data_IF_573965560040
#
_entry.id   IF_573965560040
#
_cell.length_a   1.000
_cell.length_b   1.000
_cell.length_c   1.000
_cell.angle_alpha   90.00
_cell.angle_beta   90.00
_cell.angle_gamma   90.00
#
_symmetry.space_group_name_H-M   'P 1'
#
loop_
_entity.id
_entity.type
_entity.pdbx_description
1 polymer ?
#
# COMPACT_ATOMS: atom_id res chain seq x y z
N UNK A 1 14.26 -55.64 8.54
CA UNK A 1 14.83 -54.76 7.51
C UNK A 1 15.02 -53.56 7.75
N UNK A 2 15.86 -52.89 8.34
CA UNK A 2 15.90 -51.17 8.31
C UNK A 2 16.65 -50.60 7.50
N UNK A 3 15.85 -50.17 6.68
CA UNK A 3 16.62 -48.99 5.34
C UNK A 3 17.27 -48.16 5.88
N UNK A 4 18.74 -47.98 6.13
CA UNK A 4 19.24 -47.19 6.06
C UNK A 4 19.55 -45.86 5.14
N UNK A 5 19.36 -44.73 5.70
CA UNK A 5 19.32 -43.39 5.22
C UNK A 5 20.39 -43.37 4.66
N UNK A 6 20.97 -42.82 3.23
CA UNK A 6 22.23 -42.19 3.17
C UNK A 6 22.58 -41.00 3.91
N UNK A 7 23.94 -40.79 4.96
CA UNK A 7 24.45 -39.29 5.12
C UNK A 7 24.94 -38.87 4.18
N UNK A 8 24.19 -37.18 4.71
CA UNK A 8 24.85 -36.23 3.60
C UNK A 8 26.20 -36.23 3.25
N UNK A 9 26.40 -36.39 2.20
CA UNK A 9 27.59 -36.03 1.24
C UNK A 9 28.08 -34.50 2.13
N UNK A 10 29.27 -34.49 3.18
CA UNK A 10 30.03 -33.38 3.33
C UNK A 10 30.40 -32.12 2.15
N UNK A 11 29.74 -31.15 2.15
CA UNK A 11 29.82 -30.16 1.24
C UNK A 11 31.64 -29.52 2.39
N UNK A 12 31.87 -28.96 0.80
CA UNK A 12 33.12 -28.12 1.26
C UNK A 12 32.62 -26.81 1.92
N UNK A 13 33.32 -26.54 2.77
CA UNK A 13 33.00 -25.40 3.35
C UNK A 13 33.23 -24.14 2.85
N UNK A 14 32.07 -23.50 2.83
CA UNK A 14 31.82 -21.47 2.16
C UNK A 14 32.99 -21.21 3.20
N UNK A 15 33.50 -20.55 2.92
CA UNK A 15 34.38 -19.48 3.68
C UNK A 15 33.75 -18.56 3.28
N UNK A 16 33.22 -17.56 4.00
CA UNK A 16 32.71 -16.14 3.87
C UNK A 16 30.95 -15.88 4.85
N UNK A 17 30.24 -17.00 4.15
CA UNK A 17 28.82 -16.41 5.04
C UNK A 17 28.95 -16.62 6.68
N UNK A 18 29.14 -15.50 7.38
CA UNK A 18 28.85 -15.40 8.63
C UNK A 18 27.41 -16.04 8.99
N UNK A 19 27.38 -17.39 9.41
CA UNK A 19 26.35 -17.60 10.34
C UNK A 19 25.66 -16.76 11.42
N UNK A 20 24.49 -15.75 10.70
CA UNK A 20 24.03 -15.22 12.53
C UNK A 20 24.01 -16.24 13.36
N UNK A 21 24.50 -15.93 14.31
CA UNK A 21 23.46 -17.34 15.26
C UNK A 21 22.30 -16.69 15.29
N UNK A 22 21.17 -18.56 15.21
CA UNK A 22 19.92 -18.66 14.98
C UNK A 22 19.78 -17.64 16.83
N UNK A 23 18.58 -16.75 16.30
CA UNK A 23 17.89 -15.84 17.12
C UNK A 23 16.93 -16.75 17.70
N UNK A 24 17.68 -16.74 19.55
CA UNK A 24 16.59 -17.74 20.65
C UNK A 24 14.90 -17.12 20.11
N UNK A 25 13.77 -17.79 20.35
CA UNK A 25 12.74 -17.44 19.95
C UNK A 25 12.20 -16.48 20.89
N UNK A 26 12.84 -16.43 21.88
CA UNK A 26 12.36 -15.53 22.83
C UNK A 26 13.22 -14.00 22.84
N UNK A 27 13.86 -14.24 22.29
CA UNK A 27 15.09 -12.62 21.71
C UNK A 27 14.32 -11.78 20.76
N UNK A 28 14.04 -10.49 20.90
CA UNK A 28 13.92 -9.76 19.77
C UNK A 28 14.62 -9.59 18.91
N UNK A 29 14.28 -9.23 17.75
CA UNK A 29 15.34 -8.78 16.76
C UNK A 29 16.47 -7.81 17.08
N UNK A 30 17.48 -7.58 16.30
CA UNK A 30 18.25 -6.47 16.86
C UNK A 30 17.28 -5.54 16.20
N UNK A 31 17.48 -4.00 16.53
CA UNK A 31 16.62 -2.72 16.40
C UNK A 31 15.37 -3.19 16.80
N UNK A 32 14.77 -4.28 17.16
CA UNK A 32 13.23 -3.98 17.86
C UNK A 32 13.11 -2.88 18.75
N UNK A 33 12.21 -2.13 18.34
CA UNK A 33 11.48 -1.34 19.35
C UNK A 33 10.21 -1.96 19.72
N UNK A 34 10.24 -1.93 21.05
CA UNK A 34 9.14 -2.64 21.94
C UNK A 34 7.55 -1.48 21.50
N UNK A 35 6.60 -2.05 21.52
CA UNK A 35 5.68 -1.03 20.99
C UNK A 35 5.53 -0.18 22.76
N UNK A 36 5.17 0.84 22.85
CA UNK A 36 5.17 2.00 23.49
C UNK A 36 3.78 2.28 23.92
N UNK A 37 2.91 2.04 24.42
CA UNK A 37 1.86 3.05 24.40
C UNK A 37 2.02 4.47 24.97
N UNK A 38 1.55 5.64 24.03
CA UNK A 38 1.71 6.76 24.08
C UNK A 38 0.45 7.84 24.13
N UNK A 39 0.18 8.50 24.89
CA UNK A 39 -1.25 8.92 24.22
C UNK A 39 -1.05 10.17 23.56
N UNK A 40 -1.75 10.19 22.66
CA UNK A 40 -1.91 11.13 21.17
C UNK A 40 -1.81 12.73 21.34
N UNK A 41 -1.96 13.89 21.31
CA UNK A 41 -1.91 14.49 21.36
C UNK A 41 -3.86 15.01 20.91
N UNK A 42 -4.36 15.77 21.88
CA UNK A 42 -5.72 16.27 21.58
C UNK A 42 -5.93 16.41 20.08
N UNK A 43 -5.62 17.32 19.60
CA UNK A 43 -5.30 17.53 18.08
C UNK A 43 -4.24 17.11 17.25
N UNK A 44 -4.22 16.39 16.26
CA UNK A 44 -3.44 15.96 15.55
C UNK A 44 -3.49 17.40 14.25
N UNK A 45 -2.22 17.77 14.02
CA UNK A 45 -1.99 18.43 12.73
C UNK A 45 -2.44 18.28 11.42
N UNK A 46 -2.58 16.72 10.89
CA UNK A 46 -2.97 16.71 9.97
C UNK A 46 -3.61 15.30 10.16
N UNK A 47 -4.96 14.76 9.12
CA UNK A 47 -5.31 13.11 9.29
C UNK A 47 -4.15 12.41 8.56
N UNK A 48 -3.43 11.39 9.19
CA UNK A 48 -2.68 10.59 8.34
C UNK A 48 -3.31 9.44 7.89
N UNK A 49 -3.69 8.94 6.57
CA UNK A 49 -4.43 7.94 5.75
C UNK A 49 -3.55 6.94 5.14
N UNK A 50 -3.82 5.60 5.42
CA UNK A 50 -2.85 4.47 5.00
C UNK A 50 -3.48 4.25 3.65
N UNK A 51 -2.62 3.73 3.13
CA UNK A 51 -3.46 2.55 1.61
C UNK A 51 -3.25 1.32 2.55
N UNK A 52 -4.51 0.44 1.81
CA UNK A 52 -4.90 -0.88 3.16
C UNK A 52 -5.14 -1.75 1.45
N UNK A 53 -4.10 -2.66 1.44
CA UNK A 53 -4.08 -4.03 0.79
C UNK A 53 -4.67 -4.95 1.02
N UNK A 54 -5.84 -5.23 0.61
CA UNK A 54 -6.69 -6.28 1.21
C UNK A 54 -6.41 -8.07 0.85
N UNK A 55 -5.07 -7.92 0.06
CA UNK A 55 -4.79 -9.77 -0.72
C UNK A 55 -4.05 -10.59 0.52
N UNK A 56 -4.07 -10.58 1.88
CA UNK A 56 -3.60 -11.26 2.80
C UNK A 56 -4.72 -12.18 3.07
N UNK A 57 -5.38 -12.59 2.17
CA UNK A 57 -6.08 -14.02 2.47
C UNK A 57 -6.56 -14.45 0.65
N UNK A 58 -6.32 -15.93 0.69
CA UNK A 58 -7.16 -16.90 -0.27
C UNK A 58 -8.38 -16.44 -0.70
N UNK A 59 -8.19 -16.59 -2.12
CA UNK A 59 -9.61 -16.46 -2.45
C UNK A 59 -9.37 -17.04 -3.83
N UNK A 60 -10.80 -18.03 -4.22
CA UNK A 60 -10.75 -18.96 -5.72
C UNK A 60 -10.07 -18.33 -6.84
N UNK A 61 -10.20 -17.17 -7.09
CA UNK A 61 -10.06 -16.41 -8.47
C UNK A 61 -7.85 -16.89 -8.23
N UNK A 62 -7.58 -16.28 -6.63
CA UNK A 62 -6.22 -16.65 -6.77
C UNK A 62 -5.46 -17.90 -6.39
N UNK A 63 -6.36 -18.85 -5.83
CA UNK A 63 -5.97 -20.39 -5.98
C UNK A 63 -5.99 -20.70 -7.17
N UNK A 64 -6.84 -20.54 -8.36
CA UNK A 64 -7.08 -21.05 -9.76
C UNK A 64 -5.66 -20.69 -10.56
N UNK A 65 -5.07 -18.88 -9.93
CA UNK A 65 -4.33 -18.45 -11.28
C UNK A 65 -2.56 -18.80 -10.35
N UNK A 66 -2.50 -18.82 -9.12
CA UNK A 66 -1.33 -18.50 -8.51
C UNK A 66 -0.90 -20.12 -7.38
N UNK A 67 -1.81 -20.88 -7.59
CA UNK A 67 -2.38 -22.33 -6.73
C UNK A 67 -2.73 -21.69 -5.10
N UNK A 68 -3.20 -23.35 -5.03
CA UNK A 68 -3.89 -23.41 -3.84
C UNK A 68 -3.49 -22.86 -2.70
N UNK A 69 -4.48 -21.72 -2.11
CA UNK A 69 -3.95 -21.49 -0.69
C UNK A 69 -3.16 -19.81 -1.15
N UNK A 70 -2.81 -19.43 -2.01
CA UNK A 70 -2.30 -18.24 -2.63
C UNK A 70 -2.74 -16.79 -1.38
N UNK A 71 -1.06 -16.72 -0.93
CA UNK A 71 -2.07 -14.79 -0.38
C UNK A 71 -0.48 -14.18 -0.90
N UNK A 72 -0.43 -12.89 -0.30
CA UNK A 72 0.86 -12.08 -0.27
C UNK A 72 2.00 -12.44 0.29
N UNK A 73 1.73 -13.68 1.44
CA UNK A 73 2.45 -13.79 2.63
C UNK A 73 3.63 -15.06 1.51
N UNK A 74 2.76 -15.93 0.39
CA UNK A 74 3.56 -16.55 -0.48
C UNK A 74 4.86 -15.84 -1.55
N UNK A 75 4.78 -14.73 -1.56
CA UNK A 75 5.94 -13.38 -2.42
C UNK A 75 6.84 -13.55 -1.28
N UNK A 76 6.14 -12.70 0.12
CA UNK A 76 6.83 -12.10 0.63
C UNK A 76 8.00 -13.42 1.31
N UNK A 77 7.25 -14.77 2.01
CA UNK A 77 8.57 -16.14 2.36
C UNK A 77 9.73 -16.55 1.07
N UNK A 78 9.09 -16.59 -0.04
CA UNK A 78 10.14 -16.43 -1.18
C UNK A 78 10.89 -15.45 -1.57
N UNK A 79 10.93 -14.66 -0.95
CA UNK A 79 11.54 -13.53 -1.30
C UNK A 79 13.07 -13.87 -0.96
N UNK A 80 14.40 -13.48 -1.84
CA UNK A 80 16.01 -13.83 -1.48
C UNK A 80 16.63 -12.29 -1.58
N UNK A 81 17.63 -11.96 -0.71
CA UNK A 81 18.50 -11.42 -1.27
C UNK A 81 19.65 -10.61 -2.03
N UNK A 82 19.16 -9.59 -3.38
CA UNK A 82 19.66 -9.59 -4.30
C UNK A 82 21.01 -8.65 -4.09
N UNK A 83 21.21 -8.39 -2.81
CA UNK A 83 22.98 -7.66 -2.96
C UNK A 83 23.46 -7.72 -1.59
N UNK A 84 24.29 -7.87 -0.98
CA UNK A 84 24.81 -7.57 0.19
C UNK A 84 24.10 -6.73 1.27
N UNK A 85 23.52 -7.09 2.34
CA UNK A 85 23.02 -5.92 3.09
C UNK A 85 21.01 -5.76 2.24
N UNK A 86 20.80 -6.13 1.40
CA UNK A 86 19.55 -6.48 1.24
C UNK A 86 18.80 -7.57 2.00
N UNK A 87 18.00 -6.64 2.77
CA UNK A 87 17.00 -7.75 4.16
C UNK A 87 15.68 -8.62 3.39
N UNK A 88 15.95 -9.58 3.12
CA UNK A 88 15.01 -10.74 2.16
C UNK A 88 15.22 -11.99 3.30
N UNK A 89 14.15 -12.90 2.85
CA UNK A 89 12.56 -12.46 3.55
C UNK A 89 12.57 -11.21 4.49
N UNK A 90 11.50 -10.41 4.49
CA UNK A 90 10.88 -9.86 5.77
C UNK A 90 9.67 -10.46 6.02
N UNK A 91 10.12 -10.71 7.81
CA UNK A 91 8.93 -11.75 7.82
C UNK A 91 8.03 -10.81 8.96
N UNK A 92 6.59 -10.84 9.03
CA UNK A 92 6.23 -10.21 10.02
C UNK A 92 6.86 -10.91 11.26
N UNK A 93 6.70 -9.15 12.57
CA UNK A 93 6.36 -9.23 13.69
C UNK A 93 5.17 -9.05 14.69
N UNK A 94 4.55 -8.19 14.44
CA UNK A 94 3.50 -7.83 16.03
C UNK A 94 2.49 -9.27 15.32
N UNK A 95 2.42 -8.37 14.47
CA UNK A 95 0.82 -9.54 13.71
C UNK A 95 0.95 -10.88 13.13
N UNK A 96 2.33 -11.77 13.53
CA UNK A 96 2.46 -12.60 13.10
C UNK A 96 1.81 -12.82 11.08
N UNK A 97 1.68 -14.08 10.97
CA UNK A 97 0.95 -14.24 9.45
C UNK A 97 -0.08 -14.63 9.96
N UNK A 98 -0.92 -13.21 9.25
CA UNK A 98 -1.97 -13.02 9.70
C UNK A 98 -3.04 -13.28 9.07
N UNK A 99 -4.19 -13.47 8.52
CA UNK A 99 -5.41 -14.06 7.46
C UNK A 99 -6.78 -13.02 7.77
N UNK A 100 -6.72 -12.29 6.57
CA UNK A 100 -7.93 -11.40 6.35
C UNK A 100 -9.18 -12.15 6.60
N UNK A 101 -9.59 -13.18 6.60
CA UNK A 101 -10.72 -13.78 7.29
C UNK A 101 -10.97 -13.86 8.48
N UNK A 102 -10.09 -13.64 9.52
CA UNK A 102 -10.00 -13.50 10.53
C UNK A 102 -10.10 -12.29 11.36
N UNK A 103 -11.15 -11.51 11.68
CA UNK A 103 -11.67 -10.32 12.05
C UNK A 103 -11.12 -10.09 13.23
N UNK A 104 -10.71 -10.66 14.24
CA UNK A 104 -9.27 -9.96 14.98
C UNK A 104 -8.63 -9.80 14.41
N UNK A 105 -7.58 -10.18 13.34
CA UNK A 105 -6.87 -9.43 13.17
C UNK A 105 -6.91 -7.81 12.77
N UNK A 106 -8.42 -7.75 11.69
CA UNK A 106 -8.40 -6.11 11.38
C UNK A 106 -8.61 -5.46 12.79
N UNK A 107 -9.32 -5.96 13.87
CA UNK A 107 -9.63 -5.06 15.30
C UNK A 107 -8.10 -4.91 15.34
N UNK A 108 -6.91 -5.71 15.87
CA UNK A 108 -5.68 -5.53 16.22
C UNK A 108 -4.84 -4.40 15.01
N UNK A 109 -5.26 -4.35 13.83
CA UNK A 109 -4.83 -3.60 12.86
C UNK A 109 -5.32 -2.12 13.14
N UNK A 110 -6.57 -2.18 13.58
CA UNK A 110 -7.66 -0.82 13.54
C UNK A 110 -6.91 -0.10 14.62
N UNK A 111 -6.78 -1.15 15.68
CA UNK A 111 -5.94 -0.69 17.56
C UNK A 111 -4.55 -0.18 16.83
N UNK A 112 -3.96 -0.54 16.55
CA UNK A 112 -2.30 -0.28 16.07
C UNK A 112 -2.39 0.81 15.39
N UNK A 113 -3.16 1.02 14.56
CA UNK A 113 -3.05 2.04 13.75
C UNK A 113 -3.76 3.55 14.27
N UNK A 114 -4.83 3.17 15.00
CA UNK A 114 -5.28 4.81 15.81
C UNK A 114 -4.28 4.72 17.23
N UNK A 115 -3.21 4.11 17.66
CA UNK A 115 -2.12 4.03 18.89
C UNK A 115 -0.78 4.43 18.10
N UNK A 116 -1.17 4.60 17.01
CA UNK A 116 -0.16 5.84 16.31
C UNK A 116 -0.51 6.67 15.48
N UNK A 117 -1.78 7.16 15.56
CA UNK A 117 -1.77 8.13 15.47
C UNK A 117 -2.45 8.60 13.61
N UNK A 118 -3.04 6.94 13.07
CA UNK A 118 -2.92 7.08 11.71
C UNK A 118 -4.82 7.65 12.13
N UNK A 119 -5.42 7.90 11.44
CA UNK A 119 -7.25 8.66 10.72
C UNK A 119 -8.09 7.88 10.21
N UNK A 120 -7.11 7.08 9.36
CA UNK A 120 -8.33 6.50 8.26
C UNK A 120 -7.35 5.07 7.76
N UNK A 121 -7.76 4.15 6.90
CA UNK A 121 -6.86 3.50 6.04
C UNK A 121 -8.11 3.76 4.89
N UNK A 122 -7.44 3.70 3.51
CA UNK A 122 -7.86 3.76 2.07
C UNK A 122 -7.59 2.34 1.41
N UNK A 123 -8.83 1.78 1.57
CA UNK A 123 -8.84 0.43 1.01
C UNK A 123 -8.52 0.36 -0.59
N UNK A 124 -7.75 -0.60 -1.39
CA UNK A 124 -7.81 -0.58 -2.73
C UNK A 124 -8.69 -1.67 -2.62
N UNK A 125 -10.27 -1.23 -3.67
CA UNK A 125 -11.54 -1.80 -3.85
C UNK A 125 -11.16 -2.22 -5.29
N UNK A 126 -11.54 -3.65 -5.70
CA UNK A 126 -11.62 -4.15 -6.96
C UNK A 126 -12.93 -4.55 -7.82
N UNK A 127 -13.15 -4.07 -9.07
CA UNK A 127 -14.72 -3.66 -9.55
C UNK A 127 -14.31 -4.27 -10.79
N UNK A 128 -15.12 -5.21 -11.47
CA UNK A 128 -14.58 -5.62 -12.73
C UNK A 128 -16.45 -5.76 -13.31
N UNK A 129 -16.95 -4.98 -13.98
CA UNK A 129 -18.19 -5.06 -14.46
C UNK A 129 -19.25 -5.82 -13.58
N UNK A 130 -19.59 -5.42 -12.34
CA UNK A 130 -20.61 -5.80 -11.70
C UNK A 130 -19.57 -7.19 -10.43
N UNK A 131 -18.51 -7.73 -10.62
CA UNK A 131 -17.78 -8.81 -9.83
C UNK A 131 -16.59 -8.04 -9.11
N UNK A 132 -16.65 -7.97 -8.16
CA UNK A 132 -15.64 -7.52 -6.86
C UNK A 132 -14.64 -8.63 -6.57
N UNK A 133 -13.19 -8.81 -6.49
CA UNK A 133 -12.73 -9.30 -5.83
C UNK A 133 -12.05 -8.45 -4.39
N UNK A 134 -11.58 -9.56 -3.35
CA UNK A 134 -10.90 -9.11 -2.16
C UNK A 134 -11.93 -8.18 -1.03
N UNK A 135 -12.95 -8.09 -1.33
CA UNK A 135 -14.07 -7.59 -1.14
C UNK A 135 -14.07 -7.83 0.92
N UNK A 136 -14.40 -8.80 1.23
CA UNK A 136 -14.44 -9.74 2.19
C UNK A 136 -13.85 -8.88 3.56
N UNK A 137 -12.90 -8.62 3.05
CA UNK A 137 -12.01 -7.39 4.45
C UNK A 137 -12.74 -6.29 4.68
N UNK A 138 -13.06 -5.54 3.62
CA UNK A 138 -13.74 -4.32 3.65
C UNK A 138 -14.92 -4.97 3.85
N UNK A 139 -15.91 -5.51 3.72
CA UNK A 139 -17.01 -5.89 4.38
C UNK A 139 -17.23 -6.21 5.58
N UNK A 140 -16.19 -6.99 6.37
CA UNK A 140 -15.79 -6.92 7.64
C UNK A 140 -15.54 -5.64 7.98
N UNK A 141 -14.93 -4.85 7.89
CA UNK A 141 -14.42 -3.50 8.23
C UNK A 141 -15.44 -2.55 8.34
N UNK A 142 -16.24 -3.10 7.44
CA UNK A 142 -17.69 -1.82 7.20
C UNK A 142 -18.71 -2.14 8.50
N UNK A 143 -18.95 -3.62 9.18
CA UNK A 143 -19.87 -4.18 9.70
C UNK A 143 -19.45 -4.31 11.00
N UNK A 144 -18.24 -4.32 11.24
CA UNK A 144 -17.73 -4.30 12.52
C UNK A 144 -17.90 -3.19 13.45
N UNK A 145 -19.31 -3.19 14.75
CA UNK A 145 -18.59 -1.72 14.95
C UNK A 145 -17.56 -1.54 16.22
N UNK A 146 -17.31 -2.84 16.73
CA UNK A 146 -15.68 -2.27 17.41
C UNK A 146 -14.91 -1.74 16.78
N UNK A 147 -14.65 -1.99 15.16
CA UNK A 147 -13.61 -1.03 14.56
C UNK A 147 -14.45 0.63 14.01
N UNK A 148 -13.51 1.52 15.42
CA UNK A 148 -14.32 2.64 14.77
C UNK A 148 -13.05 3.33 14.11
N UNK A 149 -12.14 3.37 13.66
CA UNK A 149 -11.07 3.97 12.76
C UNK A 149 -11.72 3.94 11.10
N UNK A 150 -11.84 4.86 10.93
CA UNK A 150 -12.51 5.61 9.41
C UNK A 150 -12.04 5.03 8.53
N UNK A 151 -12.80 4.49 7.55
CA UNK A 151 -11.98 3.94 5.68
C UNK A 151 -12.87 4.45 4.70
N UNK A 152 -11.85 4.37 3.75
CA UNK A 152 -12.67 5.05 2.58
C UNK A 152 -11.64 4.20 1.52
N UNK A 153 -12.36 4.18 0.22
CA UNK A 153 -11.91 3.12 -1.18
C UNK A 153 -11.36 4.05 -1.94
N UNK A 154 -10.21 3.45 -3.05
CA UNK A 154 -9.31 3.63 -4.00
C UNK A 154 -9.84 2.53 -4.88
N UNK A 155 -10.28 2.63 -6.12
CA UNK A 155 -10.75 1.98 -6.80
C UNK A 155 -9.76 1.72 -7.94
N UNK A 156 -9.28 0.36 -8.03
CA UNK A 156 -7.81 -0.32 -8.41
C UNK A 156 -8.41 -0.72 -9.61
N UNK A 157 -9.02 0.22 -10.76
CA UNK A 157 -9.59 -0.12 -12.10
C UNK A 157 -8.43 -0.08 -13.14
N UNK A 158 -7.61 -1.02 -12.85
CA UNK A 158 -6.65 -1.80 -13.55
C UNK A 158 -7.18 -3.42 -13.73
N UNK A 159 -7.27 -3.42 -15.03
CA UNK A 159 -7.17 -5.19 -15.19
C UNK A 159 -6.18 -5.78 -14.78
N UNK A 160 -6.20 -7.38 -14.25
CA UNK A 160 -5.47 -8.07 -13.43
C UNK A 160 -4.49 -9.00 -15.18
N UNK A 161 -3.13 -9.01 -15.29
CA UNK A 161 -2.73 -9.94 -15.91
C UNK A 161 -1.82 -10.48 -15.33
N UNK A 162 -1.12 -12.25 -15.78
CA UNK A 162 0.41 -12.43 -15.51
C UNK A 162 1.39 -11.52 -15.58
N UNK A 163 1.01 -10.31 -15.14
CA UNK A 163 2.64 -9.35 -14.97
C UNK A 163 3.94 -9.91 -13.82
N UNK A 164 3.58 -10.65 -12.93
CA UNK A 164 4.34 -11.31 -12.49
C UNK A 164 5.16 -12.05 -13.01
N UNK A 165 4.80 -13.09 -14.09
CA UNK A 165 5.61 -13.64 -14.45
C UNK A 165 6.31 -13.64 -16.14
N UNK A 166 6.21 -12.25 -15.77
CA UNK A 166 6.66 -11.39 -16.83
C UNK A 166 5.66 -12.05 -18.27
N UNK A 167 4.49 -12.46 -18.37
CA UNK A 167 3.56 -12.43 -19.09
C UNK A 167 2.51 -11.65 -19.12
N UNK A 168 2.82 -10.09 -19.17
CA UNK A 168 1.88 -8.86 -19.23
C UNK A 168 0.26 -9.13 -19.95
N UNK A 169 0.68 -9.86 -21.21
CA UNK A 169 -0.49 -9.86 -22.11
C UNK A 169 -1.19 -11.36 -21.75
N UNK A 170 -1.07 -11.75 -20.94
CA UNK A 170 -2.16 -12.79 -20.10
C UNK A 170 -2.87 -12.00 -19.39
N UNK A 171 -3.49 -11.71 -19.71
CA UNK A 171 -5.20 -10.68 -18.92
C UNK A 171 -5.60 -12.09 -18.27
N UNK A 172 -5.86 -12.11 -17.06
CA UNK A 172 -6.38 -12.90 -16.06
C UNK A 172 -8.24 -12.25 -15.50
N UNK A 173 -8.62 -10.98 -16.16
CA UNK A 173 -9.75 -10.11 -15.33
C UNK A 173 -9.57 -9.03 -16.24
N UNK A 174 -10.37 -8.71 -17.00
CA UNK A 174 -10.45 -7.04 -17.54
C UNK A 174 -11.16 -6.32 -16.93
N UNK A 175 -11.18 -4.76 -17.33
CA UNK A 175 -12.23 -3.80 -16.75
C UNK A 175 -12.96 -3.43 -18.33
N UNK A 176 -14.36 -3.76 -18.04
CA UNK A 176 -15.35 -3.27 -18.97
C UNK A 176 -16.07 -1.76 -18.67
N UNK A 177 -15.29 -0.41 -19.04
CA UNK A 177 -15.63 0.56 -18.94
C UNK A 177 -17.14 0.95 -19.49
N UNK A 178 -17.85 1.86 -19.12
CA UNK A 178 -18.87 2.27 -19.62
C UNK A 178 -20.13 2.62 -18.87
N UNK A 179 -21.20 3.83 -19.04
CA UNK A 179 -21.94 4.46 -18.76
C UNK A 179 -22.72 3.39 -17.88
N UNK A 180 -23.44 1.94 -18.17
CA UNK A 180 -23.88 1.21 -17.12
C UNK A 180 -22.91 0.62 -16.18
N UNK A 181 -21.63 0.45 -16.82
CA UNK A 181 -20.77 -0.42 -15.17
C UNK A 181 -20.51 1.28 -14.23
N UNK A 182 -20.34 2.75 -14.81
CA UNK A 182 -20.10 3.58 -14.15
C UNK A 182 -21.48 3.84 -12.89
N UNK A 183 -22.78 3.32 -13.54
CA UNK A 183 -23.92 3.40 -12.29
C UNK A 183 -23.58 2.01 -11.42
N UNK A 184 -23.51 0.80 -12.12
CA UNK A 184 -23.27 0.09 -11.11
C UNK A 184 -21.98 -0.12 -10.36
N UNK A 185 -21.17 0.04 -10.36
CA UNK A 185 -20.23 0.88 -9.40
C UNK A 185 -20.37 1.81 -8.49
N UNK A 186 -20.77 3.16 -8.71
CA UNK A 186 -21.12 3.89 -7.85
C UNK A 186 -22.52 3.61 -7.14
N UNK A 187 -23.46 2.78 -7.48
CA UNK A 187 -24.39 2.14 -6.88
C UNK A 187 -23.91 0.84 -5.73
N UNK A 188 -22.90 0.35 -5.63
CA UNK A 188 -22.66 -0.92 -5.11
C UNK A 188 -21.54 0.27 -4.03
N UNK A 189 -20.47 0.51 -4.22
CA UNK A 189 -19.90 1.50 -3.47
C UNK A 189 -20.39 2.54 -1.90
N UNK A 190 -21.78 2.89 -2.83
CA UNK A 190 -22.78 3.85 -1.89
C UNK A 190 -22.94 3.10 -1.06
N UNK A 191 -23.23 1.78 -0.89
CA UNK A 191 -23.54 0.90 0.38
C UNK A 191 -22.52 1.40 1.97
N UNK A 192 -21.15 1.40 1.44
CA UNK A 192 -19.72 2.00 2.23
C UNK A 192 -19.83 3.32 2.38
N UNK A 193 -20.72 4.45 1.73
CA UNK A 193 -20.36 5.72 1.69
C UNK A 193 -21.38 5.95 2.86
N UNK A 194 -22.21 5.15 2.90
CA UNK A 194 -23.68 5.34 3.98
C UNK A 194 -23.25 5.17 5.37
N UNK A 195 -21.85 4.36 5.46
CA UNK A 195 -21.60 4.38 6.76
C UNK A 195 -20.92 5.37 7.67
N UNK A 196 -20.89 5.61 8.80
CA UNK A 196 -20.89 6.83 9.53
C UNK A 196 -19.64 6.79 9.87
N UNK A 197 -18.69 5.51 9.59
CA UNK A 197 -16.97 5.83 9.73
C UNK A 197 -16.68 5.85 8.63
N UNK A 198 -17.40 5.97 7.36
CA UNK A 198 -16.84 5.98 6.14
C UNK A 198 -16.14 7.39 6.04
N UNK A 199 -15.11 7.82 5.59
CA UNK A 199 -14.04 9.22 5.41
C UNK A 199 -14.39 10.14 4.50
N UNK A 200 -14.64 11.67 5.11
CA UNK A 200 -15.74 12.58 4.60
C UNK A 200 -14.54 13.68 4.96
N UNK A 201 -14.29 14.18 3.57
CA UNK A 201 -14.21 15.92 2.89
C UNK A 201 -15.34 16.35 3.63
N UNK A 202 -15.60 17.54 4.39
CA UNK A 202 -16.15 18.46 4.40
C UNK A 202 -17.84 17.68 3.77
N UNK A 203 -17.86 16.98 4.47
CA UNK A 203 -19.23 16.03 4.68
C UNK A 203 -19.16 15.53 3.84
N UNK A 204 -18.68 15.34 2.85
CA UNK A 204 -18.42 14.52 1.27
C UNK A 204 -17.99 13.38 1.30
N UNK A 205 -18.19 12.19 0.96
CA UNK A 205 -17.52 11.04 1.00
C UNK A 205 -16.77 10.90 -0.08
N UNK A 206 -15.18 10.52 0.61
CA UNK A 206 -13.71 10.51 -0.41
C UNK A 206 -13.87 9.27 -1.18
N UNK A 207 -13.67 9.44 -2.27
CA UNK A 207 -13.66 8.11 -3.53
C UNK A 207 -12.13 8.68 -3.87
N UNK A 208 -11.57 7.71 -4.29
CA UNK A 208 -10.26 7.76 -4.68
C UNK A 208 -10.35 6.86 -6.35
N UNK A 209 -9.72 7.08 -6.85
CA UNK A 209 -9.63 6.62 -8.12
C UNK A 209 -7.99 6.52 -8.75
N UNK A 210 -7.55 4.95 -8.65
CA UNK A 210 -6.44 4.53 -9.20
C UNK A 210 -5.30 5.27 -10.24
N UNK A 211 -6.32 5.12 -11.35
CA UNK A 211 -5.60 5.67 -12.80
C UNK A 211 -6.95 5.75 -13.67
N UNK A 212 -7.10 7.19 -13.45
CA UNK A 212 -8.57 8.13 -14.48
C UNK A 212 -8.36 8.00 -15.83
N UNK A 213 -7.00 7.56 -16.26
CA UNK A 213 -6.56 7.76 -17.54
C UNK A 213 -6.90 6.49 -18.43
N UNK A 214 -7.26 5.22 -17.45
CA UNK A 214 -8.02 3.94 -18.14
C UNK A 214 -9.84 4.16 -17.79
N UNK A 215 -10.05 5.60 -17.47
CA UNK A 215 -11.20 5.16 -17.66
C UNK A 215 -11.66 6.66 -19.36
N UNK A 216 -12.36 6.31 -20.49
CA UNK A 216 -12.69 6.49 -21.22
C UNK A 216 -12.62 7.95 -21.28
N UNK A 217 -13.97 8.50 -20.47
CA UNK A 217 -14.42 9.88 -20.54
C UNK A 217 -14.41 10.12 -18.77
N UNK A 218 -13.26 10.16 -18.22
CA UNK A 218 -13.22 10.61 -16.77
C UNK A 218 -14.28 11.85 -16.59
N UNK A 219 -14.02 12.55 -17.10
CA UNK A 219 -15.19 13.59 -16.61
C UNK A 219 -16.77 12.86 -16.55
N UNK A 220 -17.26 12.41 -17.44
CA UNK A 220 -18.52 11.74 -17.82
C UNK A 220 -18.46 11.33 -16.77
N UNK A 221 -18.12 10.31 -16.21
CA UNK A 221 -17.62 9.14 -15.49
C UNK A 221 -18.14 9.90 -13.83
N UNK A 222 -17.22 11.22 -13.86
CA UNK A 222 -17.47 11.77 -12.61
C UNK A 222 -18.97 12.23 -12.37
N UNK A 223 -19.32 12.62 -13.60
CA UNK A 223 -20.63 13.66 -13.52
C UNK A 223 -22.14 12.57 -13.18
N UNK A 224 -22.06 11.35 -13.63
CA UNK A 224 -22.70 10.32 -13.30
C UNK A 224 -22.48 9.96 -12.00
N UNK A 225 -21.35 9.80 -11.28
CA UNK A 225 -21.49 9.41 -10.00
C UNK A 225 -22.25 10.39 -9.02
N UNK A 226 -21.66 11.73 -9.41
CA UNK A 226 -22.28 12.73 -8.44
C UNK A 226 -23.62 12.71 -8.92
N UNK A 227 -24.17 12.95 -10.29
CA UNK A 227 -25.43 12.61 -10.47
C UNK A 227 -26.52 11.30 -9.47
N UNK A 228 -25.71 10.45 -9.63
CA UNK A 228 -26.38 9.57 -9.04
C UNK A 228 -26.50 9.65 -7.40
N UNK A 229 -25.68 9.99 -6.74
CA UNK A 229 -25.20 10.41 -5.85
C UNK A 229 -25.81 11.14 -5.09
N UNK A 230 -26.44 12.46 -5.86
CA UNK A 230 -27.32 13.52 -5.70
C UNK A 230 -29.11 12.80 -5.32
N UNK A 231 -29.52 11.67 -6.22
CA UNK A 231 -30.57 11.35 -7.09
C UNK A 231 -30.54 10.33 -5.40
N UNK A 232 -30.05 9.94 -4.79
CA UNK A 232 -30.10 8.49 -4.26
C UNK A 232 -29.54 8.83 -2.95
N UNK A 233 -29.68 10.15 -2.25
CA UNK A 233 -29.34 10.68 -0.85
C UNK A 233 -27.80 10.36 -0.21
N UNK A 234 -27.19 10.31 -1.17
CA UNK A 234 -25.74 10.44 -0.64
C UNK A 234 -25.07 11.35 -0.58
N UNK A 235 -25.84 12.74 -1.46
CA UNK A 235 -24.78 13.89 -1.58
C UNK A 235 -24.32 14.39 -2.58
N UNK A 236 -23.21 14.90 -2.29
CA UNK A 236 -21.72 15.43 -2.77
C UNK A 236 -20.63 14.56 -2.45
N UNK A 237 -20.03 14.00 -3.54
CA UNK A 237 -19.14 12.89 -3.43
C UNK A 237 -17.68 13.91 -3.52
N UNK A 238 -16.34 13.16 -2.47
CA UNK A 238 -15.43 14.03 -2.95
C UNK A 238 -14.61 13.07 -3.78
N UNK A 239 -14.04 14.06 -4.76
CA UNK A 239 -13.40 12.71 -6.40
C UNK A 239 -12.04 12.96 -5.57
N UNK A 240 -11.69 11.67 -5.70
CA UNK A 240 -9.43 12.56 -5.94
C UNK A 240 -8.91 11.04 -6.53
N UNK A 241 -7.91 11.94 -7.21
CA UNK A 241 -7.12 10.31 -7.74
C UNK A 241 -5.89 10.30 -7.30
N UNK A 242 -5.42 9.08 -8.06
CA UNK A 242 -3.70 9.17 -6.92
C UNK A 242 -2.74 9.37 -8.23
N UNK A 243 -1.79 9.89 -8.04
CA UNK A 243 -0.64 10.61 -8.81
C UNK A 243 0.67 9.42 -9.03
N UNK A 244 -0.18 8.51 -9.94
CA UNK A 244 0.79 6.85 -9.72
C UNK A 244 1.24 7.01 -11.17
N UNK A 245 0.86 7.67 -12.03
CA UNK A 245 1.08 7.03 -13.50
C UNK A 245 1.31 8.57 -14.20
N UNK A 246 0.39 9.59 -14.52
CA UNK A 246 -0.30 10.83 -14.44
C UNK A 246 -0.27 12.08 -13.94
N UNK A 247 -0.32 13.46 -13.98
CA UNK A 247 -0.33 13.89 -12.93
C UNK A 247 -1.45 15.51 -13.93
N UNK A 248 -2.64 15.07 -13.90
CA UNK A 248 -3.40 15.93 -14.73
C UNK A 248 -4.07 17.27 -13.51
N UNK A 249 -4.16 18.08 -13.87
CA UNK A 249 -5.42 19.28 -13.17
C UNK A 249 -6.46 18.23 -13.16
N UNK A 250 -6.93 17.90 -11.56
CA UNK A 250 -8.46 16.96 -11.38
C UNK A 250 -9.34 18.11 -11.88
N UNK A 251 -9.38 19.46 -11.93
CA UNK A 251 -10.78 19.66 -12.43
C UNK A 251 -10.67 19.31 -13.97
N UNK A 252 -9.67 19.02 -14.80
CA UNK A 252 -10.18 18.88 -16.24
C UNK A 252 -10.48 17.67 -16.61
N UNK A 253 -10.92 16.83 -15.31
CA UNK A 253 -10.97 15.44 -15.23
C UNK A 253 -12.38 14.95 -14.43
N UNK A 254 -12.74 16.27 -13.92
CA UNK A 254 -13.94 16.68 -13.36
C UNK A 254 -13.82 15.88 -11.96
N UNK A 255 -12.39 15.69 -11.16
CA UNK A 255 -12.57 15.48 -9.81
C UNK A 255 -12.16 16.92 -9.15
N UNK A 256 -11.91 16.22 -7.97
CA UNK A 256 -12.13 18.11 -6.84
C UNK A 256 -10.30 17.65 -6.27
N UNK A 257 -9.67 16.97 -6.19
CA UNK A 257 -8.51 16.91 -5.51
C UNK A 257 -7.39 15.77 -6.47
N UNK A 258 -6.28 15.82 -6.31
CA UNK A 258 -5.14 14.85 -6.40
C UNK A 258 -4.52 14.30 -5.17
N UNK A 259 -3.82 12.99 -5.11
CA UNK A 259 -3.40 12.43 -4.27
C UNK A 259 -1.68 12.31 -4.55
N UNK A 260 -0.85 12.45 -3.89
CA UNK A 260 0.98 12.22 -4.07
C UNK A 260 0.75 10.87 -3.51
N UNK A 261 1.93 9.80 -4.49
CA UNK A 261 1.92 8.47 -4.56
C UNK A 261 3.57 7.82 -4.70
N UNK A 262 4.20 8.29 -3.73
CA UNK A 262 5.66 7.70 -3.93
C UNK A 262 5.75 6.63 -3.76
N UNK A 263 6.31 5.70 -4.25
CA UNK A 263 7.42 6.36 -5.11
C UNK A 263 7.52 6.76 -6.23
N UNK A 264 6.13 5.98 -7.06
CA UNK A 264 5.44 6.25 -8.03
C UNK A 264 5.89 8.20 -8.96
N UNK A 265 6.08 7.96 -9.95
CA UNK A 265 6.42 9.37 -10.65
C UNK A 265 7.86 10.17 -10.11
N UNK A 266 8.72 9.26 -9.17
CA UNK A 266 9.82 9.57 -8.95
C UNK A 266 10.81 8.74 -9.64
N UNK A 267 12.33 9.83 -9.93
CA UNK A 267 13.20 9.23 -10.91
C UNK A 267 14.86 9.43 -9.86
N UNK A 268 14.76 9.01 -8.20
CA UNK A 268 16.05 9.31 -7.86
C UNK A 268 17.13 8.52 -8.53
N UNK A 269 18.29 8.78 -8.17
CA UNK A 269 20.03 7.80 -8.71
C UNK A 269 19.64 6.76 -8.77
N UNK A 270 19.85 5.68 -9.80
CA UNK A 270 20.18 4.55 -9.05
C UNK A 270 21.71 4.40 -8.40
N UNK A 271 21.73 3.11 -7.37
CA UNK A 271 22.79 3.39 -6.58
C UNK A 271 23.07 1.71 -6.67
N UNK A 272 22.54 1.13 -7.90
CA UNK A 272 23.24 -0.59 -8.32
C UNK A 272 23.75 -1.16 -8.63
N UNK A 273 24.98 -0.13 -9.02
CA UNK A 273 26.45 -0.30 -9.08
C UNK A 273 27.28 0.16 -8.12
N UNK A 274 26.77 0.19 -7.21
CA UNK A 274 27.53 0.31 -5.59
C UNK A 274 27.61 -0.69 -4.87
N UNK A 275 26.12 -1.97 -5.09
CA UNK A 275 25.76 -2.69 -4.42
C UNK A 275 26.83 -3.88 -5.04
N UNK A 276 27.08 -4.94 -3.82
CA UNK A 276 27.99 -5.78 -4.23
C UNK A 276 26.68 -6.95 -4.63
N UNK A 277 26.24 -7.52 -5.48
CA UNK A 277 25.58 -8.51 -6.08
C UNK A 277 25.43 -10.08 -5.38
N UNK A 278 24.97 -10.33 -4.81
CA UNK A 278 24.63 -11.89 -4.28
C UNK A 278 23.89 -12.50 -5.41
N UNK A 279 22.82 -12.03 -6.21
CA UNK A 279 22.74 -12.46 -7.03
C UNK A 279 23.17 -11.89 -8.47
N UNK A 280 24.09 -12.44 -9.45
CA UNK A 280 24.58 -12.04 -10.48
C UNK A 280 23.30 -11.62 -11.58
N UNK A 281 22.21 -12.15 -11.70
CA UNK A 281 21.31 -12.35 -12.48
C UNK A 281 20.26 -10.90 -12.20
N UNK A 282 20.19 -10.39 -11.04
CA UNK A 282 19.76 -9.05 -10.62
C UNK A 282 19.86 -8.59 -11.51
N UNK A 283 18.51 -7.81 -12.30
CA UNK A 283 17.79 -7.01 -13.43
C UNK A 283 16.90 -6.03 -12.86
N UNK A 284 16.90 -5.85 -11.62
CA UNK A 284 16.42 -4.54 -11.05
C UNK A 284 17.05 -3.56 -10.53
N UNK A 285 16.40 -2.88 -9.64
CA UNK A 285 17.08 -1.33 -9.27
C UNK A 285 17.20 -0.79 -7.55
N UNK A 286 18.54 -0.72 -7.37
CA UNK A 286 18.61 -0.34 -5.84
C UNK A 286 18.69 1.40 -6.03
N UNK A 287 17.62 2.00 -5.24
CA UNK A 287 17.65 3.44 -5.62
C UNK A 287 17.96 4.31 -4.24
N UNK A 288 17.97 5.29 -4.34
CA UNK A 288 18.09 5.92 -2.62
C UNK A 288 17.00 6.38 -2.18
N UNK A 289 16.22 6.17 -0.88
CA UNK A 289 15.26 6.67 -0.33
C UNK A 289 15.28 8.03 0.09
N UNK A 290 16.61 8.66 0.65
CA UNK A 290 16.97 10.13 0.33
C UNK A 290 16.39 10.95 -0.49
N UNK A 291 17.05 10.61 -1.76
CA UNK A 291 16.47 11.31 -2.79
C UNK A 291 15.40 11.72 -3.37
N UNK A 292 14.67 10.08 -3.04
CA UNK A 292 13.36 10.41 -3.15
C UNK A 292 12.91 11.38 -2.45
N UNK A 293 12.77 11.22 -0.84
CA UNK A 293 12.28 12.02 -0.26
C UNK A 293 12.77 13.56 -0.19
N UNK A 294 13.56 14.23 -0.89
CA UNK A 294 14.20 15.22 -0.95
C UNK A 294 13.32 15.80 -2.68
N UNK A 295 12.87 15.05 -3.27
CA UNK A 295 12.70 15.21 -4.50
C UNK A 295 11.32 15.48 -4.26
N UNK A 296 10.13 14.23 -3.40
CA UNK A 296 9.06 14.85 -3.34
C UNK A 296 8.82 16.31 -2.86
N UNK A 297 10.01 16.67 -1.98
CA UNK A 297 9.48 18.09 -0.66
C UNK A 297 9.76 19.29 -1.62
N UNK A 298 10.99 18.72 -2.82
CA UNK A 298 11.14 20.05 -3.82
C UNK A 298 10.01 20.35 -4.87
N UNK A 299 9.12 19.45 -4.74
CA UNK A 299 8.02 19.64 -5.30
C UNK A 299 7.05 21.06 -5.21
N UNK A 300 7.26 21.53 -6.66
CA UNK A 300 6.48 22.68 -6.22
C UNK A 300 5.05 22.60 -5.90
N UNK A 301 4.55 23.58 -5.07
CA UNK A 301 2.81 23.34 -4.56
C UNK A 301 2.18 23.63 -5.98
N UNK A 302 0.81 23.14 -5.72
CA UNK A 302 -0.21 23.09 -7.03
C UNK A 302 -1.46 24.25 -6.33
N UNK A 303 -2.07 24.83 -7.47
CA UNK A 303 -3.11 25.72 -7.95
C UNK A 303 -4.63 25.02 -7.57
N UNK A 304 -4.38 23.55 -7.21
CA UNK A 304 -5.46 22.56 -7.16
C UNK A 304 -5.18 21.76 -5.58
N UNK A 305 -6.08 21.54 -5.04
CA UNK A 305 -6.28 20.24 -3.83
C UNK A 305 -5.50 18.97 -4.40
N UNK A 306 -4.41 19.35 -3.64
CA UNK A 306 -3.13 17.51 -3.67
C UNK A 306 -2.78 17.45 -2.28
N UNK A 307 -3.48 16.22 -2.04
CA UNK A 307 -2.69 15.59 -0.55
C UNK A 307 -1.86 15.16 -1.18
N UNK A 308 -0.78 15.49 0.30
CA UNK A 308 0.91 15.29 0.15
C UNK A 308 0.98 13.61 0.57
N UNK A 309 1.66 12.83 -0.46
CA UNK A 309 2.27 11.38 -0.35
C UNK A 309 3.34 11.77 0.43
N UNK A 310 3.95 10.44 1.73
CA UNK A 310 4.93 10.51 1.99
C UNK A 310 5.35 8.38 1.90
N UNK A 311 6.22 7.53 2.17
CA UNK A 311 6.68 6.44 2.28
C UNK A 311 7.62 5.99 3.04
N UNK A 312 7.53 4.97 3.61
CA UNK A 312 7.81 4.48 4.87
C UNK A 312 9.30 3.29 4.39
N UNK A 313 8.94 3.14 3.19
CA UNK A 313 10.04 2.25 2.49
C UNK A 313 9.50 1.91 1.21
N UNK A 314 10.29 1.27 0.21
CA UNK A 314 9.88 0.20 -0.71
C UNK A 314 10.69 -0.89 -1.40
N UNK A 315 10.17 -1.82 -1.36
CA UNK A 315 10.69 -2.78 -1.84
C UNK A 315 10.34 -4.19 -2.13
N UNK A 316 9.82 -4.30 -3.84
CA UNK A 316 8.75 -5.08 -4.50
C UNK A 316 9.52 -6.33 -4.91
N UNK A 317 10.82 -6.75 -4.73
CA UNK A 317 11.16 -8.10 -4.74
C UNK A 317 10.37 -9.22 -4.34
N UNK A 318 9.53 -9.20 -3.47
CA UNK A 318 8.70 -10.55 -3.64
C UNK A 318 7.52 -10.75 -4.55
N UNK A 319 7.72 -9.69 -5.39
CA UNK A 319 6.26 -9.72 -6.20
C UNK A 319 7.28 -9.38 -7.83
N UNK A 320 8.55 -9.42 -7.73
CA UNK A 320 9.23 -9.00 -8.81
C UNK A 320 10.54 -9.60 -8.45
N UNK A 321 10.60 -11.36 -8.26
CA UNK A 321 11.99 -11.72 -7.81
C UNK A 321 13.12 -11.18 -8.89
N UNK A 322 14.33 -11.22 -8.50
CA UNK A 322 14.90 -10.78 -9.51
C UNK A 322 15.17 -9.10 -10.18
N UNK A 323 14.48 -8.57 -10.51
CA UNK A 323 13.34 -7.48 -11.08
C UNK A 323 13.22 -6.36 -9.92
N UNK A 324 13.69 -6.58 -8.45
CA UNK A 324 12.62 -5.66 -8.03
C UNK A 324 13.59 -3.81 -7.66
N UNK A 325 12.38 -3.08 -7.75
CA UNK A 325 12.83 -1.53 -7.26
C UNK A 325 12.72 -1.39 -6.08
N UNK A 326 14.16 -1.39 -5.21
CA UNK A 326 14.48 -1.26 -3.94
C UNK A 326 15.24 0.02 -3.31
N UNK A 327 14.35 0.84 -2.36
CA UNK A 327 14.90 2.17 -2.08
C UNK A 327 15.46 1.79 -0.91
N UNK A 328 17.04 1.80 -0.89
CA UNK A 328 17.68 1.71 0.44
C UNK A 328 17.93 3.16 1.50
N UNK A 329 17.62 3.06 2.44
CA UNK A 329 18.16 3.94 3.31
C UNK A 329 17.16 4.95 3.99
N UNK A 330 15.92 4.39 3.92
CA UNK A 330 14.84 4.55 4.80
C UNK A 330 14.94 3.90 6.05
N UNK A 331 14.78 4.85 7.13
CA UNK A 331 14.23 4.67 8.46
C UNK A 331 13.02 5.27 9.25
N UNK A 332 13.25 4.68 10.36
CA UNK A 332 11.68 5.61 10.99
C UNK A 332 11.87 6.89 11.25
N UNK A 333 13.21 7.05 11.63
CA UNK A 333 13.36 8.44 11.98
C UNK A 333 13.41 9.29 10.83
N UNK A 334 13.91 8.99 9.54
CA UNK A 334 13.96 10.22 8.11
C UNK A 334 12.75 10.01 7.48
N UNK A 335 11.67 9.03 7.86
CA UNK A 335 10.22 8.96 7.80
C UNK A 335 9.68 10.09 8.71
N UNK A 336 9.93 10.04 10.06
CA UNK A 336 9.03 10.91 10.91
C UNK A 336 9.26 12.24 10.28
N UNK A 337 10.71 12.23 9.72
CA UNK A 337 11.40 14.22 9.60
C UNK A 337 10.69 14.57 8.61
N UNK A 338 10.71 13.37 7.40
CA UNK A 338 10.12 13.54 6.18
C UNK A 338 8.42 14.00 6.80
N UNK A 339 7.84 13.33 7.05
CA UNK A 339 6.69 13.52 7.59
C UNK A 339 5.66 14.53 8.41
N UNK A 340 7.02 14.87 9.26
CA UNK A 340 6.79 16.41 9.72
C UNK A 340 7.36 17.56 8.85
N UNK A 341 8.05 17.04 8.26
CA UNK A 341 8.12 18.70 7.42
C UNK A 341 7.20 18.75 6.43
N UNK A 342 6.62 17.80 5.76
CA UNK A 342 5.22 17.89 4.94
C UNK A 342 4.18 18.34 5.28
N UNK A 343 4.18 17.84 6.82
CA UNK A 343 2.83 18.41 7.64
C UNK A 343 3.29 19.89 7.14
N UNK A 344 4.57 20.47 8.43
CA UNK A 344 4.55 21.79 8.12
C UNK A 344 4.43 22.75 7.07
N UNK A 345 4.82 22.39 6.00
CA UNK A 345 5.47 23.20 4.69
C UNK A 345 4.26 23.04 3.66
N UNK A 346 4.25 21.79 3.52
CA UNK A 346 3.07 21.93 2.20
C UNK A 346 1.37 21.92 3.17
N UNK A 347 0.73 21.77 4.05
CA UNK A 347 -0.43 21.71 5.04
C UNK A 347 -0.31 22.94 5.63
N UNK A 348 0.37 23.78 6.05
CA UNK A 348 0.49 25.26 6.67
C UNK A 348 -1.48 25.95 6.29
N UNK A 349 -1.37 26.00 5.32
CA UNK A 349 -1.92 27.12 4.56
C UNK A 349 -3.40 26.10 4.24
N UNK A 350 -3.60 24.73 4.20
CA UNK A 350 -4.77 23.67 3.95
C UNK A 350 -5.90 24.18 5.05
N UNK A 351 -7.18 24.14 4.75
CA UNK A 351 -8.34 24.21 5.40
C UNK A 351 -8.03 22.95 6.26
N UNK A 352 -8.86 23.03 7.65
CA UNK A 352 -8.82 21.70 8.57
C UNK A 352 -9.14 20.12 7.92
N UNK A 353 -10.37 20.28 6.82
CA UNK A 353 -10.59 19.36 6.49
C UNK A 353 -9.89 18.65 5.41
N UNK A 354 -8.87 19.45 4.56
CA UNK A 354 -8.10 19.06 3.72
C UNK A 354 -6.26 19.03 4.05
N UNK A 355 -6.40 19.23 5.45
CA UNK A 355 -5.35 18.86 6.02
C UNK A 355 -4.98 17.11 6.23
N UNK A 356 -4.63 16.37 5.63
CA UNK A 356 -4.23 15.25 5.19
C UNK A 356 -3.40 15.00 4.17
N UNK A 357 -2.50 13.60 4.62
CA UNK A 357 -1.69 13.29 3.97
C UNK A 357 -1.81 11.55 3.66
N UNK A 358 -1.13 10.88 2.64
CA UNK A 358 -1.52 9.79 2.14
C UNK A 358 0.29 8.72 2.36
N UNK A 359 -0.23 7.64 3.31
CA UNK A 359 1.17 6.69 3.15
C UNK A 359 0.69 5.92 2.38
N UNK A 360 1.90 5.43 1.87
CA UNK A 360 1.68 3.95 1.45
C UNK A 360 2.23 3.17 2.29
N UNK A 361 1.39 2.87 3.61
CA UNK A 361 1.75 1.94 3.99
C UNK A 361 1.07 0.81 3.92
N UNK A 362 1.82 0.36 2.61
CA UNK A 362 1.54 -1.80 2.73
C UNK A 362 1.16 -2.07 4.24
N UNK A 363 -0.14 -2.31 4.72
CA UNK A 363 -0.11 -2.97 6.04
C UNK A 363 0.10 -4.66 6.04
N UNK A 364 1.19 -4.63 5.07
CA UNK A 364 2.54 -6.02 5.16
C UNK A 364 3.63 -5.66 6.45
N UNK A 365 2.85 -5.61 7.74
CA UNK A 365 3.92 -5.28 9.13
C UNK A 365 5.11 -4.07 8.90
N UNK A 366 5.05 -3.55 9.94
CA UNK A 366 6.08 -2.38 9.74
C UNK A 366 7.24 -2.92 9.35
N UNK A 367 7.99 -3.43 8.49
CA UNK A 367 9.07 -4.22 8.16
C UNK A 367 9.89 -2.89 8.77
N UNK A 368 10.51 -3.86 10.04
CA UNK A 368 11.54 -2.96 10.93
C UNK A 368 12.88 -2.88 9.96
N UNK A 369 13.24 -1.68 9.75
CA UNK A 369 14.44 -1.79 8.80
C UNK A 369 15.20 -1.29 9.96
N UNK A 370 16.45 -2.63 10.15
CA UNK A 370 17.61 -2.37 10.81
C UNK A 370 18.50 -1.29 9.85
N UNK A 371 18.82 -0.42 10.60
CA UNK A 371 20.13 0.71 10.25
C UNK A 371 21.28 -0.61 10.23
N UNK A 372 21.29 -0.27 8.31
CA UNK A 372 22.51 -0.78 7.86
C UNK A 372 23.81 0.03 8.60
N UNK A 373 24.26 -0.63 9.24
CA UNK A 373 25.70 0.07 9.97
C UNK A 373 26.54 -0.49 8.87
N UNK A 374 26.86 0.87 8.53
CA UNK A 374 28.23 0.88 7.18
C UNK A 374 29.46 0.86 8.68
#
# INVERSE_FOLDING_TARGET
MAQLVPEPARGRANHGISRRPAARSDEAAIGHVSYRRAALPETLPAQLIAFYLPQFHPIPENDAWWGKGFTEWRNVTRALPQFEGHLQPRLPADLGFYDLRNTQTMRDQARLAQEYGLGAFCFYFYWFAGKTLLEMPITQWHEDPSITLPFCLCWANEKWARRWDGRGDDILIDQAHGADDDLAFIAHVAAYMRNPKYLRVDGRPLLLVYRPHLLPEPAQTAARWRGWCRVNGIGEIHLAYVQGFERPDPRDIGFDAAVEFPPNMSTPPSVTARQRLVNPDFNGEALDWRELASDMEQRPLRDYTLYPGVNPGWDNEPRRSGKGRIYLHASPRRYRDWLSRTVQQRLANALPAHRMVLSLIHISEPTRQEESRM
#
